data_IF_171990863033
#
_entry.id   IF_171990863033
#
_cell.length_a   1.000
_cell.length_b   1.000
_cell.length_c   1.000
_cell.angle_alpha   90.00
_cell.angle_beta   90.00
_cell.angle_gamma   90.00
#
_symmetry.space_group_name_H-M   'P 1'
#
loop_
_entity.id
_entity.type
_entity.pdbx_description
1 polymer ?
#
# COMPACT_ATOMS: atom_id res chain seq x y z
N UNK A 1 -72.58 64.58 6.32
CA UNK A 1 -73.00 64.84 4.87
C UNK A 1 -71.84 64.15 3.94
N UNK A 2 -72.66 63.12 2.76
CA UNK A 2 -71.94 62.71 1.49
C UNK A 2 -70.34 62.60 1.37
N UNK A 3 -70.21 60.80 1.20
CA UNK A 3 -71.12 60.25 0.21
C UNK A 3 -70.71 59.06 0.51
N UNK A 4 -71.82 57.77 0.16
CA UNK A 4 -71.98 56.67 -0.88
C UNK A 4 -70.40 56.21 -1.38
N UNK A 5 -70.12 54.61 -1.33
CA UNK A 5 -70.72 53.70 -2.64
C UNK A 5 -70.08 52.35 -1.75
N UNK A 6 -70.80 51.21 -2.24
CA UNK A 6 -70.54 50.10 -2.49
C UNK A 6 -69.15 49.25 -2.47
N UNK A 7 -69.27 47.75 -2.06
CA UNK A 7 -70.09 46.75 -2.15
C UNK A 7 -69.43 45.14 -1.41
N UNK A 8 -70.08 44.29 -1.38
CA UNK A 8 -69.84 42.79 -1.36
C UNK A 8 -68.93 42.14 -0.61
N UNK A 9 -69.14 41.50 0.34
CA UNK A 9 -70.16 40.32 0.57
C UNK A 9 -69.11 38.95 0.10
N UNK A 10 -68.87 38.08 0.99
CA UNK A 10 -68.38 36.66 1.13
C UNK A 10 -67.93 35.63 -0.11
N UNK A 11 -66.99 35.06 0.65
CA UNK A 11 -67.54 33.69 0.89
C UNK A 11 -65.89 32.90 1.80
N UNK A 12 -66.27 32.04 2.10
CA UNK A 12 -65.59 30.75 2.96
C UNK A 12 -64.77 29.98 1.88
N UNK A 13 -63.63 29.97 1.74
CA UNK A 13 -62.86 28.37 1.12
C UNK A 13 -62.30 27.92 2.52
N UNK A 14 -61.93 26.99 3.33
CA UNK A 14 -61.13 26.45 3.98
C UNK A 14 -60.33 25.46 2.83
N UNK A 15 -59.06 26.18 2.27
CA UNK A 15 -57.93 25.25 1.58
C UNK A 15 -57.07 24.92 2.82
N UNK A 16 -57.12 23.73 3.03
CA UNK A 16 -56.29 22.26 3.50
C UNK A 16 -55.26 22.27 2.10
N UNK A 17 -54.51 22.54 2.28
CA UNK A 17 -53.32 22.67 1.58
C UNK A 17 -52.66 21.69 2.09
N UNK A 18 -53.02 20.46 2.06
CA UNK A 18 -52.02 19.05 1.45
C UNK A 18 -50.40 19.22 1.14
N UNK A 19 -49.74 19.74 1.74
CA UNK A 19 -48.28 20.03 0.99
C UNK A 19 -48.46 18.15 1.18
N UNK A 20 -48.18 18.05 -0.63
CA UNK A 20 -47.80 16.95 -1.39
C UNK A 20 -46.21 16.89 -0.45
N UNK A 21 -45.88 15.97 0.32
CA UNK A 21 -45.14 15.27 1.33
C UNK A 21 -44.29 15.03 -0.13
N UNK A 22 -43.01 16.03 -0.61
CA UNK A 22 -42.57 15.63 -2.07
C UNK A 22 -42.42 14.18 -1.98
N UNK A 23 -42.77 13.07 -3.23
CA UNK A 23 -42.59 11.51 -2.98
C UNK A 23 -41.19 11.49 -2.84
N UNK A 24 -40.04 11.06 -2.02
CA UNK A 24 -39.48 11.10 -2.46
C UNK A 24 -38.93 9.69 -3.46
N UNK A 25 -37.55 10.01 -4.09
CA UNK A 25 -37.19 8.47 -4.81
C UNK A 25 -37.57 7.38 -4.16
N UNK A 26 -38.52 6.56 -4.82
CA UNK A 26 -38.88 4.92 -4.02
C UNK A 26 -37.72 4.03 -5.00
N UNK A 27 -37.18 3.63 -4.08
CA UNK A 27 -36.12 2.55 -4.29
C UNK A 27 -36.58 1.23 -4.99
N UNK A 28 -36.43 0.46 -6.25
CA UNK A 28 -37.08 -0.78 -7.45
C UNK A 28 -36.10 -1.99 -6.90
N UNK A 29 -35.03 -1.78 -6.73
CA UNK A 29 -33.94 -2.48 -6.88
C UNK A 29 -32.39 -1.91 -6.31
N UNK A 30 -31.04 -2.90 -6.40
CA UNK A 30 -30.00 -2.33 -5.59
C UNK A 30 -28.97 -2.69 -6.81
N UNK A 31 -28.08 -1.87 -6.56
CA UNK A 31 -26.87 -2.18 -7.30
C UNK A 31 -25.22 -2.36 -6.55
N UNK A 32 -24.46 -2.60 -6.74
CA UNK A 32 -23.15 -2.50 -6.05
C UNK A 32 -21.95 -1.23 -6.92
N UNK A 33 -21.37 -1.05 -5.81
CA UNK A 33 -19.94 0.08 -6.03
C UNK A 33 -19.49 -0.20 -5.23
N UNK A 34 -18.06 -0.33 -6.34
CA UNK A 34 -16.41 -0.38 -5.43
C UNK A 34 -15.78 1.05 -5.76
N UNK A 35 -14.75 1.38 -5.40
CA UNK A 35 -13.22 1.93 -5.84
C UNK A 35 -12.26 1.64 -5.62
N UNK A 36 -10.92 1.83 -6.52
CA UNK A 36 -9.50 1.31 -6.68
C UNK A 36 -8.85 2.40 -6.70
N UNK A 37 -7.78 2.67 -5.90
CA UNK A 37 -7.03 4.01 -6.21
C UNK A 37 -5.59 3.42 -6.40
N UNK A 38 -5.49 3.96 -8.09
CA UNK A 38 -4.21 3.83 -9.13
C UNK A 38 -3.71 4.67 -8.82
N UNK A 39 -3.11 6.07 -7.75
CA UNK A 39 -2.71 7.35 -7.68
C UNK A 39 -1.40 6.53 -7.27
N UNK A 40 -0.29 6.59 -7.72
CA UNK A 40 0.87 5.61 -7.01
C UNK A 40 1.25 6.57 -6.02
N UNK A 41 1.56 7.98 -6.11
CA UNK A 41 2.26 9.26 -5.08
C UNK A 41 0.95 9.58 -3.77
N UNK A 42 -0.68 8.98 -4.06
CA UNK A 42 -1.26 9.84 -3.48
C UNK A 42 -1.12 9.01 -1.91
N UNK A 43 -1.44 10.43 -0.67
CA UNK A 43 -2.00 9.64 0.33
C UNK A 43 -3.45 8.59 0.72
N UNK A 44 -3.42 8.23 1.64
CA UNK A 44 -4.69 7.32 1.59
C UNK A 44 -5.90 8.01 1.55
N UNK A 45 -6.93 7.58 0.47
CA UNK A 45 -8.13 8.26 0.27
C UNK A 45 -8.91 7.84 1.49
N UNK A 46 -9.96 8.48 1.54
CA UNK A 46 -11.61 7.83 2.10
C UNK A 46 -12.28 8.28 1.50
N UNK A 47 -12.30 6.92 1.05
CA UNK A 47 -13.88 6.47 0.31
C UNK A 47 -15.14 6.75 0.82
N UNK A 48 -16.06 8.19 0.37
CA UNK A 48 -17.10 8.50 1.16
C UNK A 48 -18.35 7.63 -0.28
N UNK A 49 -20.10 8.08 0.48
CA UNK A 49 -21.01 8.37 -0.07
C UNK A 49 -21.87 9.65 0.21
N UNK A 50 -22.01 10.39 -0.13
CA UNK A 50 -22.48 11.92 0.38
C UNK A 50 -21.39 12.33 1.37
N UNK A 51 -21.53 12.76 2.71
CA UNK A 51 -20.68 12.85 3.82
C UNK A 51 -20.24 11.52 4.73
N UNK A 52 -21.02 10.70 4.33
CA UNK A 52 -20.66 8.86 5.12
C UNK A 52 -18.78 8.49 4.75
N UNK A 53 -18.49 8.19 5.49
CA UNK A 53 -16.89 7.63 5.35
C UNK A 53 -17.51 6.09 5.19
N UNK A 54 -16.74 5.20 4.21
CA UNK A 54 -17.27 3.89 3.57
C UNK A 54 -16.00 3.20 4.03
N UNK A 55 -14.52 3.80 2.97
CA UNK A 55 -13.79 2.51 3.61
C UNK A 55 -12.18 3.32 3.72
N UNK A 56 -11.32 3.49 3.93
CA UNK A 56 -10.11 4.06 3.95
C UNK A 56 -9.56 3.09 2.14
N UNK A 57 -9.18 4.30 1.28
CA UNK A 57 -8.44 3.27 0.03
C UNK A 57 -6.98 4.12 0.10
N UNK A 58 -6.05 2.93 0.08
CA UNK A 58 -4.47 2.56 -0.36
C UNK A 58 -4.18 2.56 -1.51
N UNK A 59 -3.56 3.13 -1.83
CA UNK A 59 -3.03 2.53 -3.60
C UNK A 59 -2.46 1.02 -3.71
N UNK A 60 -3.18 0.86 -4.48
CA UNK A 60 -3.11 -0.72 -4.88
C UNK A 60 -4.29 -1.17 -4.09
N UNK A 61 -4.81 -0.97 -3.68
CA UNK A 61 -6.17 -1.30 -2.81
C UNK A 61 -7.84 -1.06 -4.02
N UNK A 62 -8.15 -1.86 -3.48
CA UNK A 62 -9.96 -1.83 -3.63
C UNK A 62 -10.49 -1.46 -2.63
N UNK A 63 -11.45 -1.03 -2.47
CA UNK A 63 -12.71 -1.00 -1.41
C UNK A 63 -13.50 -2.21 -1.43
N UNK A 64 -14.06 -2.70 -0.55
CA UNK A 64 -15.23 -3.69 -0.21
C UNK A 64 -16.31 -3.42 -1.16
N UNK A 65 -16.66 -4.20 -1.65
CA UNK A 65 -18.65 -3.97 -1.95
C UNK A 65 -19.42 -3.40 -1.05
N UNK A 66 -19.89 -2.39 -1.63
CA UNK A 66 -21.63 -1.79 -1.07
C UNK A 66 -22.59 -1.96 -1.57
N UNK A 67 -24.05 -2.54 -1.50
CA UNK A 67 -25.02 -2.43 -2.10
C UNK A 67 -25.81 -1.13 -1.34
N UNK A 68 -26.30 -0.58 -3.07
CA UNK A 68 -27.13 0.76 -2.74
C UNK A 68 -28.09 0.24 -3.48
N UNK A 69 -29.58 1.39 -2.76
CA UNK A 69 -30.54 0.99 -3.30
C UNK A 69 -30.21 2.02 -4.86
N UNK A 70 -31.39 1.82 -6.25
CA UNK A 70 -31.02 1.98 -7.22
C UNK A 70 -31.42 3.71 -7.11
N UNK A 71 -30.52 5.09 -6.32
CA UNK A 71 -30.96 5.98 -6.73
C UNK A 71 -29.70 6.78 -6.91
N UNK A 72 -29.91 7.99 -7.24
CA UNK A 72 -28.36 9.08 -7.44
C UNK A 72 -27.76 8.98 -5.82
N UNK A 73 -26.43 9.00 -6.42
CA UNK A 73 -25.72 9.37 -5.35
C UNK A 73 -24.27 9.98 -5.51
N UNK A 74 -23.53 11.02 -4.68
CA UNK A 74 -22.18 11.61 -5.15
C UNK A 74 -21.22 10.75 -4.00
N UNK A 75 -20.75 9.88 -4.85
CA UNK A 75 -19.34 9.33 -4.13
C UNK A 75 -17.96 10.34 -3.91
N UNK A 76 -17.75 10.55 -3.15
CA UNK A 76 -16.75 11.21 -2.68
C UNK A 76 -14.99 10.34 -2.81
N UNK A 77 -13.78 11.26 -2.68
CA UNK A 77 -12.89 10.91 -2.51
C UNK A 77 -11.76 12.26 -1.57
N UNK A 78 -11.80 11.43 -0.28
CA UNK A 78 -10.97 12.99 0.54
C UNK A 78 -9.88 12.34 1.05
N UNK A 79 -8.93 13.36 1.19
CA UNK A 79 -7.45 13.38 1.21
C UNK A 79 -7.31 13.83 2.86
N UNK A 80 -6.31 13.29 3.87
CA UNK A 80 -5.99 13.57 4.98
C UNK A 80 -4.45 13.96 4.95
N UNK A 81 -4.32 15.00 4.40
CA UNK A 81 -3.16 15.87 4.12
C UNK A 81 -2.13 15.84 5.64
N UNK A 82 -0.62 15.43 5.70
CA UNK A 82 -0.08 15.39 6.74
C UNK A 82 -0.41 17.13 7.68
N UNK A 83 -0.55 17.46 8.75
CA UNK A 83 -0.50 18.46 9.36
C UNK A 83 -1.82 19.10 9.18
N UNK A 84 -2.87 18.61 8.19
CA UNK A 84 -4.13 19.18 8.39
C UNK A 84 -4.70 17.92 9.45
N UNK A 85 -6.06 18.92 9.94
CA UNK A 85 -6.94 18.39 11.13
C UNK A 85 -8.40 18.04 10.28
N UNK A 86 -8.89 18.10 9.25
CA UNK A 86 -9.61 17.84 8.76
C UNK A 86 -9.50 17.36 6.95
N UNK A 87 -10.01 16.71 6.65
CA UNK A 87 -9.86 15.90 4.97
C UNK A 87 -10.42 17.30 4.26
N UNK A 88 -9.78 17.53 2.82
CA UNK A 88 -10.07 17.74 1.80
C UNK A 88 -10.27 17.04 0.42
N UNK A 89 -11.40 17.15 0.06
CA UNK A 89 -12.38 16.09 -1.12
C UNK A 89 -11.29 16.72 -2.22
N UNK A 90 -10.82 15.49 -3.24
CA UNK A 90 -9.79 15.70 -4.28
C UNK A 90 -11.06 15.26 -5.68
N UNK A 91 -11.46 14.92 -5.71
CA UNK A 91 -12.78 13.94 -6.66
C UNK A 91 -14.29 13.93 -5.87
N UNK A 92 -15.70 13.82 -6.70
CA UNK A 92 -17.03 13.58 -6.59
C UNK A 92 -17.43 13.05 -7.87
N UNK A 93 -18.48 12.00 -7.81
CA UNK A 93 -18.26 11.30 -8.99
C UNK A 93 -20.12 10.99 -8.41
N UNK A 94 -20.57 11.74 -9.46
CA UNK A 94 -22.38 11.07 -9.03
C UNK A 94 -22.48 9.94 -9.65
N UNK A 95 -23.22 9.02 -9.32
CA UNK A 95 -23.82 7.63 -9.96
C UNK A 95 -25.07 7.57 -9.57
N UNK A 96 -25.65 7.59 -11.01
CA UNK A 96 -27.25 6.90 -10.89
C UNK A 96 -27.49 5.72 -10.84
N UNK A 97 -27.31 5.04 -9.83
CA UNK A 97 -27.57 3.52 -9.38
C UNK A 97 -28.62 2.92 -10.03
N UNK A 98 -28.36 1.90 -10.92
CA UNK A 98 -29.21 1.22 -11.21
C UNK A 98 -29.56 -0.54 -10.93
N UNK A 99 -30.78 -0.99 -10.83
CA UNK A 99 -30.45 -2.13 -10.58
C UNK A 99 -29.85 -3.52 -11.23
N UNK A 100 -29.49 -4.41 -10.65
CA UNK A 100 -28.50 -5.17 -10.75
C UNK A 100 -27.17 -4.93 -11.65
N UNK A 101 -26.22 -4.08 -11.71
CA UNK A 101 -25.83 -2.90 -12.07
C UNK A 101 -24.81 -2.87 -11.36
N UNK A 102 -23.28 -3.85 -11.21
CA UNK A 102 -21.96 -3.07 -10.55
C UNK A 102 -21.25 -2.26 -11.08
N UNK A 103 -20.39 -0.95 -10.42
CA UNK A 103 -20.00 -0.03 -10.75
C UNK A 103 -18.82 -0.44 -9.92
N UNK A 104 -17.44 0.28 -10.62
CA UNK A 104 -16.17 0.15 -10.64
C UNK A 104 -15.81 1.26 -10.53
N UNK A 105 -14.92 2.36 -9.78
CA UNK A 105 -14.15 3.24 -10.25
C UNK A 105 -13.11 3.37 -10.13
N UNK A 106 -12.39 3.62 -11.28
CA UNK A 106 -10.73 3.73 -11.03
C UNK A 106 -10.45 4.89 -10.60
N UNK A 107 -9.60 5.54 -9.86
CA UNK A 107 -9.23 7.01 -9.19
C UNK A 107 -7.72 6.82 -9.82
N UNK A 108 -7.65 7.48 -10.74
CA UNK A 108 -5.81 7.98 -11.19
C UNK A 108 -5.64 8.65 -11.67
N UNK A 109 -5.01 9.44 -12.39
CA UNK A 109 -4.20 10.93 -12.45
C UNK A 109 -2.95 11.10 -11.13
N UNK A 110 -3.18 12.87 -11.55
CA UNK A 110 -2.80 13.69 -10.27
C UNK A 110 -3.60 13.91 -9.03
N UNK A 111 -3.39 13.79 -7.89
CA UNK A 111 -4.09 14.48 -6.32
C UNK A 111 -4.30 15.07 -6.81
N UNK A 112 -4.12 16.64 -7.65
CA UNK A 112 -4.61 17.76 -7.42
C UNK A 112 -5.36 18.03 -8.81
N UNK A 113 -5.81 16.87 -9.38
CA UNK A 113 -6.88 16.36 -10.75
C UNK A 113 -6.89 15.23 -11.33
N UNK A 114 -7.34 14.59 -10.07
CA UNK A 114 -7.32 13.18 -9.86
C UNK A 114 -8.40 12.71 -11.23
N UNK A 115 -8.19 11.71 -11.96
CA UNK A 115 -9.50 11.25 -12.91
C UNK A 115 -10.36 9.88 -12.30
N UNK A 116 -11.24 9.91 -12.85
CA UNK A 116 -12.34 8.69 -12.38
C UNK A 116 -12.33 8.05 -13.61
N UNK A 117 -12.26 7.07 -13.75
CA UNK A 117 -13.11 6.05 -14.71
C UNK A 117 -13.89 4.63 -14.44
N UNK A 118 -15.09 4.97 -14.87
CA UNK A 118 -16.16 4.18 -14.29
C UNK A 118 -15.97 3.12 -15.16
N UNK A 119 -16.20 2.07 -14.52
CA UNK A 119 -16.42 0.85 -15.44
C UNK A 119 -18.00 -0.06 -14.89
N UNK A 120 -18.58 -0.21 -15.72
CA UNK A 120 -20.19 -0.38 -15.46
C UNK A 120 -20.78 -2.31 -16.13
N UNK A 121 -20.78 -2.97 -15.34
CA UNK A 121 -21.42 -4.19 -15.21
C UNK A 121 -22.20 -4.97 -15.02
N UNK A 122 -23.08 -5.72 -15.41
CA UNK A 122 -24.27 -6.61 -14.74
C UNK A 122 -23.49 -7.26 -13.75
N UNK A 123 -24.54 -7.07 -12.53
CA UNK A 123 -23.78 -8.04 -11.47
C UNK A 123 -24.13 -9.02 -11.71
N UNK A 124 -23.27 -10.63 -11.50
CA UNK A 124 -23.58 -12.10 -11.52
C UNK A 124 -24.02 -12.77 -10.38
N UNK A 125 -25.39 -12.47 -11.13
CA UNK A 125 -26.24 -14.03 -9.98
C UNK A 125 -25.41 -15.34 -10.14
N UNK A 126 -25.00 -15.84 -8.88
CA UNK A 126 -24.61 -17.27 -8.72
C UNK A 126 -25.60 -18.28 -8.54
N UNK A 127 -25.44 -19.33 -9.47
CA UNK A 127 -26.38 -20.36 -9.27
C UNK A 127 -25.36 -21.08 -7.86
N UNK A 128 -26.43 -22.38 -7.57
CA UNK A 128 -25.69 -22.96 -6.16
C UNK A 128 -24.92 -24.34 -6.63
N UNK A 129 -25.42 -24.71 -7.48
CA UNK A 129 -24.72 -25.81 -8.45
C UNK A 129 -23.46 -25.54 -9.66
N UNK A 130 -23.09 -23.83 -9.77
CA UNK A 130 -22.44 -23.57 -10.71
C UNK A 130 -21.02 -23.67 -9.92
N UNK A 131 -19.96 -24.32 -10.69
CA UNK A 131 -18.61 -24.07 -11.06
C UNK A 131 -17.59 -23.66 -10.89
N UNK A 132 -18.05 -23.02 -11.89
CA UNK A 132 -17.02 -21.46 -12.50
C UNK A 132 -16.90 -20.47 -11.96
N UNK A 133 -15.93 -19.99 -12.30
CA UNK A 133 -15.58 -17.79 -11.63
C UNK A 133 -15.27 -17.13 -12.98
N UNK A 134 -15.59 -15.95 -12.52
CA UNK A 134 -15.71 -14.64 -13.51
C UNK A 134 -14.64 -13.99 -13.49
N UNK A 135 -13.96 -13.86 -14.58
CA UNK A 135 -12.52 -12.57 -14.19
C UNK A 135 -13.00 -11.90 -15.58
N UNK A 136 -12.71 -10.96 -15.26
CA UNK A 136 -11.93 -9.65 -15.86
C UNK A 136 -10.72 -9.27 -15.50
N UNK A 137 -9.82 -8.51 -16.82
CA UNK A 137 -8.49 -8.48 -16.47
C UNK A 137 -8.74 -6.76 -17.00
N UNK A 138 -8.87 -5.35 -16.35
CA UNK A 138 -8.03 -4.41 -16.38
C UNK A 138 -7.15 -4.18 -16.83
N UNK A 139 -6.69 -2.22 -17.37
CA UNK A 139 -5.59 -1.40 -16.91
C UNK A 139 -5.11 -0.80 -15.91
N UNK A 140 -4.42 -0.62 -14.73
CA UNK A 140 -4.72 0.17 -14.01
C UNK A 140 -3.64 1.45 -14.08
N UNK A 141 -2.50 0.82 -14.39
CA UNK A 141 -0.83 1.36 -15.13
C UNK A 141 -1.32 2.30 -16.31
N UNK A 142 -1.18 3.31 -16.23
CA UNK A 142 -0.69 4.97 -16.66
C UNK A 142 0.39 4.42 -17.73
N UNK A 143 1.35 4.01 -17.18
CA UNK A 143 2.99 3.93 -17.82
C UNK A 143 3.30 2.29 -18.52
N UNK A 144 2.39 1.66 -18.59
CA UNK A 144 2.46 0.15 -19.08
C UNK A 144 2.60 0.01 -20.09
N UNK A 145 1.15 1.21 -20.91
CA UNK A 145 0.67 1.18 -21.95
C UNK A 145 -0.15 -0.31 -22.74
N UNK A 146 -0.24 -0.42 -23.68
CA UNK A 146 -1.91 -1.46 -24.25
C UNK A 146 -0.66 -2.94 -23.99
N UNK A 147 -1.56 -3.89 -23.27
CA UNK A 147 -0.89 -5.27 -23.20
C UNK A 147 -1.76 -6.15 -23.68
N UNK A 148 -1.51 -7.42 -24.61
CA UNK A 148 -2.32 -8.61 -24.54
C UNK A 148 -1.93 -9.05 -23.73
N UNK A 149 -3.44 -10.11 -23.28
CA UNK A 149 -3.72 -10.85 -21.65
C UNK A 149 -4.04 -12.08 -22.46
N UNK A 150 -3.17 -12.86 -21.44
CA UNK A 150 -3.35 -14.32 -21.95
C UNK A 150 -3.45 -14.86 -20.49
N UNK A 151 -4.60 -16.22 -20.33
CA UNK A 151 -5.09 -16.76 -19.18
C UNK A 151 -5.31 -17.95 -19.07
N UNK A 152 -4.34 -19.22 -19.19
CA UNK A 152 -3.92 -20.54 -19.46
C UNK A 152 -3.46 -21.30 -18.25
N UNK A 153 -3.64 -22.52 -18.76
CA UNK A 153 -2.67 -23.77 -17.93
C UNK A 153 -1.29 -23.27 -17.69
N UNK A 154 -0.61 -23.65 -16.38
CA UNK A 154 0.49 -23.25 -16.52
C UNK A 154 1.62 -23.70 -17.56
N UNK A 155 2.14 -23.24 -18.18
CA UNK A 155 3.46 -23.52 -18.61
C UNK A 155 3.52 -23.28 -19.89
N UNK A 156 2.16 -22.85 -20.28
CA UNK A 156 1.41 -22.56 -22.20
C UNK A 156 2.09 -21.06 -22.43
N UNK A 157 2.60 -21.62 -23.94
CA UNK A 157 3.44 -20.33 -24.04
C UNK A 157 2.19 -19.07 -24.65
N UNK A 158 2.42 -18.29 -24.74
CA UNK A 158 1.71 -17.09 -25.40
C UNK A 158 1.84 -17.14 -27.06
N UNK A 159 0.36 -17.39 -27.92
CA UNK A 159 0.54 -17.20 -29.21
C UNK A 159 -0.11 -16.05 -29.76
N UNK A 160 0.57 -15.61 -30.93
CA UNK A 160 -0.11 -14.49 -31.31
C UNK A 160 -1.59 -15.03 -32.19
N UNK A 161 -3.49 -14.01 -31.73
CA UNK A 161 -4.21 -14.33 -32.13
C UNK A 161 -4.70 -15.21 -31.03
N UNK A 162 -4.18 -15.44 -29.57
CA UNK A 162 -4.45 -16.23 -28.78
C UNK A 162 -4.74 -15.30 -27.78
N UNK A 163 -4.56 -14.69 -27.96
CA UNK A 163 -5.26 -13.08 -26.06
C UNK A 163 -6.66 -13.26 -26.12
N UNK A 164 -6.69 -13.37 -25.01
CA UNK A 164 -7.75 -12.79 -24.56
C UNK A 164 -8.71 -11.66 -25.16
N UNK A 165 -7.59 -10.57 -24.99
CA UNK A 165 -7.82 -9.17 -25.36
C UNK A 165 -6.57 -8.37 -25.36
N UNK A 166 -6.53 -6.99 -26.02
CA UNK A 166 -5.38 -6.15 -25.45
C UNK A 166 -6.33 -5.11 -24.94
N UNK A 167 -5.55 -4.61 -23.34
CA UNK A 167 -6.42 -3.44 -22.91
C UNK A 167 -5.60 -2.11 -22.42
N UNK A 168 -5.70 -1.13 -22.81
CA UNK A 168 -5.27 -0.21 -22.70
C UNK A 168 -5.54 -0.01 -21.62
N UNK A 169 -4.85 1.77 -20.59
CA UNK A 169 -4.75 1.89 -19.19
C UNK A 169 -6.17 2.79 -19.61
N UNK A 170 -6.92 2.10 -18.42
CA UNK A 170 -8.51 2.36 -17.84
C UNK A 170 -9.51 1.26 -18.47
N UNK A 171 -8.71 0.89 -19.45
CA UNK A 171 -10.03 -0.11 -19.97
C UNK A 171 -9.94 -1.57 -19.57
N UNK A 172 -11.14 -1.95 -19.22
CA UNK A 172 -11.11 -3.29 -18.94
C UNK A 172 -12.21 -4.80 -19.81
N UNK A 173 -11.47 -5.57 -19.84
CA UNK A 173 -12.55 -6.23 -20.67
C UNK A 173 -12.98 -7.24 -20.36
N UNK A 174 -14.53 -7.74 -21.20
CA UNK A 174 -15.27 -8.29 -20.34
C UNK A 174 -14.78 -9.21 -20.12
N UNK A 175 -16.27 -9.53 -19.17
CA UNK A 175 -16.10 -10.92 -18.03
C UNK A 175 -15.88 -12.48 -19.21
N UNK A 176 -15.38 -13.10 -18.71
CA UNK A 176 -15.16 -14.32 -19.21
C UNK A 176 -15.18 -15.60 -18.13
N UNK A 177 -15.75 -16.87 -18.52
CA UNK A 177 -15.75 -17.87 -17.26
C UNK A 177 -14.99 -18.78 -17.69
N UNK A 178 -14.39 -19.36 -16.43
CA UNK A 178 -13.08 -20.66 -16.43
C UNK A 178 -13.71 -21.13 -15.07
N UNK A 179 -13.34 -22.37 -15.49
CA UNK A 179 -13.37 -23.80 -14.28
C UNK A 179 -12.18 -23.18 -12.90
N UNK A 180 -12.48 -23.89 -11.99
CA UNK A 180 -11.44 -23.40 -10.74
C UNK A 180 -10.08 -24.39 -10.99
N UNK A 181 -9.45 -24.49 -11.96
CA UNK A 181 -8.21 -25.01 -12.17
C UNK A 181 -7.16 -23.89 -12.35
N UNK A 182 -6.11 -24.31 -12.00
CA UNK A 182 -4.67 -23.87 -11.85
C UNK A 182 -4.42 -23.08 -13.03
N UNK A 183 -4.40 -22.15 -13.28
CA UNK A 183 -3.95 -21.06 -14.67
C UNK A 183 -2.97 -19.84 -14.28
N UNK A 184 -2.28 -19.42 -15.23
CA UNK A 184 -1.61 -18.41 -14.98
C UNK A 184 -1.55 -16.95 -15.98
N UNK A 185 -1.62 -15.74 -15.29
CA UNK A 185 -2.08 -14.60 -15.96
C UNK A 185 -0.28 -14.34 -16.54
N UNK A 186 -0.76 -14.34 -17.94
CA UNK A 186 0.84 -13.79 -18.94
C UNK A 186 0.31 -12.39 -19.48
N UNK A 187 1.26 -11.34 -18.91
CA UNK A 187 0.91 -9.75 -19.57
C UNK A 187 1.93 -9.93 -20.87
N UNK A 188 1.89 -9.76 -22.48
CA UNK A 188 3.08 -9.37 -23.32
C UNK A 188 2.85 -7.97 -23.77
N UNK A 189 3.47 -7.28 -24.12
CA UNK A 189 3.77 -6.17 -25.28
C UNK A 189 2.69 -6.24 -26.49
N UNK A 190 1.75 -5.28 -26.32
CA UNK A 190 0.82 -5.71 -27.44
C UNK A 190 1.10 -5.80 -29.02
N UNK A 191 0.33 -7.17 -29.61
CA UNK A 191 0.88 -7.81 -30.81
C UNK A 191 1.70 -8.64 -30.82
N UNK A 192 2.90 -8.69 -29.92
CA UNK A 192 4.33 -9.24 -29.84
C UNK A 192 4.36 -10.19 -28.21
N UNK A 193 3.82 -11.67 -28.79
CA UNK A 193 4.03 -12.63 -27.71
C UNK A 193 4.89 -12.97 -27.36
N UNK A 194 6.18 -13.01 -28.09
CA UNK A 194 7.54 -12.73 -27.40
C UNK A 194 8.20 -12.02 -26.23
N UNK A 195 7.46 -10.62 -26.24
CA UNK A 195 8.02 -9.74 -25.00
C UNK A 195 6.77 -10.35 -23.87
N UNK A 196 7.10 -11.07 -22.93
CA UNK A 196 6.71 -11.67 -21.82
C UNK A 196 7.15 -10.32 -20.86
N UNK A 197 6.22 -9.60 -20.36
CA UNK A 197 6.59 -8.56 -19.04
C UNK A 197 6.05 -9.14 -17.98
N UNK A 198 5.11 -9.80 -17.96
CA UNK A 198 4.80 -10.14 -16.63
C UNK A 198 4.27 -11.62 -17.05
N UNK A 199 4.20 -12.70 -15.75
CA UNK A 199 3.87 -14.05 -15.55
C UNK A 199 3.46 -14.07 -14.19
N UNK A 200 2.49 -14.67 -13.72
CA UNK A 200 1.63 -15.02 -12.39
C UNK A 200 2.15 -16.34 -12.02
N UNK A 201 2.61 -16.64 -10.90
CA UNK A 201 2.51 -17.73 -10.22
C UNK A 201 1.39 -18.34 -10.79
N UNK A 202 1.04 -19.62 -10.80
CA UNK A 202 -0.23 -20.48 -10.65
C UNK A 202 -1.28 -20.58 -9.96
N UNK A 203 -2.24 -19.85 -10.51
CA UNK A 203 -3.44 -18.99 -9.72
C UNK A 203 -4.59 -20.05 -9.66
N UNK A 204 -5.64 -20.59 -8.52
CA UNK A 204 -6.73 -21.09 -7.97
C UNK A 204 -7.23 -20.43 -7.83
N UNK A 205 -8.19 -19.81 -8.66
CA UNK A 205 -9.44 -19.18 -8.38
C UNK A 205 -10.54 -19.36 -7.61
N UNK A 206 -11.29 -19.46 -6.85
CA UNK A 206 -12.52 -19.98 -5.86
C UNK A 206 -14.03 -20.15 -7.14
N UNK A 207 -14.07 -21.02 -7.49
CA UNK A 207 -15.68 -21.11 -7.85
C UNK A 207 -16.57 -19.77 -7.60
N UNK A 208 -17.44 -19.73 -7.97
CA UNK A 208 -18.73 -18.75 -7.23
C UNK A 208 -18.64 -17.31 -7.14
N UNK A 209 -17.29 -16.49 -7.71
CA UNK A 209 -17.04 -15.67 -7.34
C UNK A 209 -16.34 -14.80 -8.46
N UNK A 210 -16.58 -13.90 -8.49
CA UNK A 210 -16.36 -12.33 -10.12
C UNK A 210 -14.99 -11.86 -8.86
N UNK A 211 -13.59 -12.12 -10.39
CA UNK A 211 -12.59 -11.14 -9.84
C UNK A 211 -11.97 -9.90 -10.87
N UNK A 212 -11.69 -9.49 -10.57
CA UNK A 212 -10.57 -8.19 -11.30
C UNK A 212 -9.60 -8.60 -11.07
N UNK A 213 -8.23 -8.61 -12.58
CA UNK A 213 -6.80 -8.92 -12.01
C UNK A 213 -6.55 -7.43 -12.98
N UNK A 214 -5.71 -7.17 -12.58
CA UNK A 214 -4.85 -5.14 -12.70
C UNK A 214 -3.86 -4.89 -12.56
N UNK A 215 -2.85 -4.99 -13.56
CA UNK A 215 -1.66 -4.16 -13.63
C UNK A 215 -1.48 -3.19 -12.72
N UNK A 216 -0.93 -2.21 -12.41
CA UNK A 216 -0.30 -0.33 -11.50
C UNK A 216 0.30 -0.52 -12.21
N UNK A 217 1.18 1.21 -11.68
CA UNK A 217 2.02 1.40 -12.09
C UNK A 217 3.35 0.45 -10.72
N UNK A 218 4.66 0.59 -10.71
CA UNK A 218 5.43 0.24 -9.67
C UNK A 218 5.88 1.33 -9.00
N UNK A 219 5.98 1.32 -7.76
CA UNK A 219 6.71 1.93 -6.75
C UNK A 219 7.57 1.18 -6.11
N UNK A 220 8.21 2.07 -5.02
CA UNK A 220 9.59 1.86 -4.42
C UNK A 220 9.39 0.66 -3.08
N UNK A 221 8.50 0.49 -3.56
CA UNK A 221 7.74 -1.57 -2.82
C UNK A 221 7.76 -2.16 -3.56
N UNK A 222 7.93 -2.38 -4.96
CA UNK A 222 7.71 -3.61 -5.55
C UNK A 222 8.90 -3.80 -6.41
N UNK A 223 9.39 -5.34 -6.15
CA UNK A 223 10.88 -5.49 -6.64
C UNK A 223 10.45 -6.06 -8.60
N UNK A 224 9.56 -6.20 -8.42
CA UNK A 224 9.38 -6.38 -9.91
C UNK A 224 8.61 -4.96 -10.87
N UNK A 225 9.02 -5.12 -12.20
CA UNK A 225 8.23 -3.71 -13.26
C UNK A 225 6.86 -3.75 -13.33
N UNK A 226 6.04 -5.06 -12.89
CA UNK A 226 4.79 -4.86 -13.32
C UNK A 226 4.37 -5.20 -11.77
N UNK A 227 3.74 -5.03 -10.79
CA UNK A 227 2.65 -5.55 -10.05
C UNK A 227 1.58 -5.17 -10.47
N UNK A 228 0.91 -6.64 -9.89
CA UNK A 228 -0.65 -7.23 -11.01
C UNK A 228 -1.36 -7.32 -9.13
N UNK A 229 -2.80 -6.68 -9.28
CA UNK A 229 -3.63 -6.98 -8.31
C UNK A 229 -4.47 -8.25 -8.45
N UNK A 230 -4.89 -9.07 -7.67
CA UNK A 230 -6.01 -9.63 -7.81
C UNK A 230 -7.36 -9.32 -6.92
N UNK A 231 -8.47 -8.35 -7.67
CA UNK A 231 -9.30 -8.35 -6.65
C UNK A 231 -10.46 -8.95 -6.50
N UNK A 232 -11.27 -9.31 -5.53
CA UNK A 232 -12.23 -10.29 -5.37
C UNK A 232 -13.74 -9.25 -5.00
N UNK A 233 -14.14 -9.45 -6.43
CA UNK A 233 -15.32 -8.37 -7.05
C UNK A 233 -16.71 -8.78 -5.95
N UNK A 234 -16.81 -10.24 -5.50
CA UNK A 234 -17.84 -10.70 -5.00
C UNK A 234 -17.96 -10.36 -3.56
N UNK A 235 -16.65 -10.32 -3.01
CA UNK A 235 -16.25 -10.18 -1.32
C UNK A 235 -15.85 -8.94 -0.81
N UNK A 236 -15.17 -8.13 -2.02
CA UNK A 236 -14.10 -7.07 -1.50
C UNK A 236 -12.87 -7.89 -1.09
N UNK A 237 -11.96 -6.71 -0.69
CA UNK A 237 -10.46 -7.07 -1.01
C UNK A 237 -9.82 -7.74 -1.70
N UNK A 238 -8.17 -7.80 -1.98
CA UNK A 238 -7.42 -8.61 -3.08
C UNK A 238 -6.26 -8.89 -2.41
N UNK A 239 -5.03 -8.87 -3.49
CA UNK A 239 -3.76 -8.91 -2.82
C UNK A 239 -3.02 -8.92 -4.37
N UNK A 240 -1.53 -8.66 -4.21
CA UNK A 240 -1.01 -8.84 -5.19
C UNK A 240 -0.54 -10.14 -5.48
N UNK A 241 -0.60 -10.08 -6.98
CA UNK A 241 0.12 -11.96 -7.45
C UNK A 241 1.84 -11.67 -7.69
N UNK A 242 2.43 -12.58 -7.40
CA UNK A 242 3.80 -12.87 -7.45
C UNK A 242 4.10 -12.72 -9.19
N UNK A 243 5.15 -12.29 -9.80
CA UNK A 243 5.65 -12.78 -11.00
C UNK A 243 6.37 -13.46 -10.98
N UNK A 244 6.67 -14.77 -11.83
CA UNK A 244 7.65 -15.83 -11.62
C UNK A 244 9.14 -15.41 -12.04
N UNK A 245 9.04 -14.14 -12.26
CA UNK A 245 10.35 -14.00 -13.12
C UNK A 245 10.87 -12.51 -12.33
N UNK A 246 10.57 -12.13 -11.47
CA UNK A 246 10.96 -11.27 -10.23
C UNK A 246 11.86 -12.00 -9.07
N UNK A 247 12.85 -11.84 -8.33
CA UNK A 247 13.17 -12.53 -7.45
C UNK A 247 13.10 -11.42 -6.58
N UNK A 248 12.55 -11.92 -4.53
CA UNK A 248 12.67 -11.11 -3.88
C UNK A 248 14.37 -11.11 -3.53
N UNK A 249 14.50 -9.65 -2.80
CA UNK A 249 15.73 -8.90 -2.25
C UNK A 249 15.70 -8.95 -0.71
N UNK A 250 16.87 -8.81 -0.53
CA UNK A 250 17.16 -8.82 1.11
C UNK A 250 18.51 -7.21 0.99
N UNK A 251 18.02 -6.60 1.76
CA UNK A 251 19.44 -5.59 2.59
C UNK A 251 19.88 -6.23 3.94
N UNK A 252 21.53 -6.11 4.22
CA UNK A 252 21.42 -6.45 5.38
C UNK A 252 22.35 -4.74 6.05
N UNK A 253 22.24 -5.30 8.01
CA UNK A 253 22.48 -4.17 8.47
C UNK A 253 23.29 -4.97 9.49
N UNK A 254 24.09 -4.26 9.66
CA UNK A 254 25.14 -4.82 10.94
C UNK A 254 25.04 -4.12 12.39
N UNK A 255 23.72 -3.69 12.84
CA UNK A 255 23.96 -3.13 14.46
C UNK A 255 24.26 -3.81 15.69
N UNK A 256 24.71 -5.15 15.56
CA UNK A 256 25.58 -5.12 16.52
C UNK A 256 26.93 -4.93 16.75
N UNK A 257 27.42 -4.29 17.84
CA UNK A 257 28.95 -4.28 17.99
C UNK A 257 30.07 -5.15 18.36
N UNK A 258 29.07 -6.01 19.38
CA UNK A 258 29.99 -7.27 20.18
C UNK A 258 30.26 -8.25 19.23
N UNK A 259 29.14 -8.33 18.08
CA UNK A 259 29.48 -9.60 17.05
C UNK A 259 30.75 -9.52 15.94
N UNK A 260 31.36 -8.57 16.25
CA UNK A 260 32.50 -7.83 15.55
C UNK A 260 32.26 -8.31 14.06
N UNK A 261 33.11 -8.05 12.47
CA UNK A 261 32.63 -7.92 11.63
C UNK A 261 32.40 -9.72 11.34
N UNK A 262 31.64 -9.54 10.24
CA UNK A 262 30.83 -11.19 9.66
C UNK A 262 30.79 -11.07 8.13
N UNK A 263 30.98 -12.00 7.97
CA UNK A 263 29.76 -13.24 6.65
C UNK A 263 29.16 -13.04 6.91
N UNK A 264 28.22 -12.96 5.91
CA UNK A 264 26.40 -13.42 5.33
C UNK A 264 26.18 -14.40 4.63
N UNK A 265 25.56 -15.65 4.89
CA UNK A 265 25.23 -16.96 4.17
C UNK A 265 24.06 -16.93 3.89
N UNK A 266 23.49 -17.32 2.86
CA UNK A 266 21.68 -17.22 2.60
C UNK A 266 21.43 -19.14 2.18
N UNK A 267 22.62 -19.71 2.74
CA UNK A 267 23.02 -20.84 2.00
C UNK A 267 23.31 -22.01 2.83
N UNK A 268 22.86 -23.53 2.69
CA UNK A 268 23.49 -24.70 3.27
C UNK A 268 23.77 -25.63 2.20
N UNK A 269 24.91 -26.45 2.62
CA UNK A 269 26.10 -25.76 2.99
C UNK A 269 26.64 -24.48 2.87
N UNK A 270 27.11 -23.85 4.07
CA UNK A 270 27.67 -22.98 3.29
C UNK A 270 28.94 -22.60 2.25
N UNK A 271 28.75 -21.97 1.19
CA UNK A 271 29.62 -21.99 0.06
C UNK A 271 29.69 -20.46 -0.59
N UNK A 272 29.35 -19.53 -0.74
CA UNK A 272 29.67 -18.35 -1.08
C UNK A 272 29.11 -17.01 -0.07
N UNK A 273 29.43 -16.70 0.51
CA UNK A 273 28.81 -15.59 1.56
C UNK A 273 28.36 -14.07 0.08
N UNK A 274 27.12 -14.07 0.31
CA UNK A 274 26.24 -13.21 -0.02
C UNK A 274 27.11 -11.55 0.16
N UNK A 275 27.36 -11.60 1.71
CA UNK A 275 28.14 -10.35 2.06
C UNK A 275 29.28 -10.84 2.70
N UNK A 276 30.03 -10.27 2.08
CA UNK A 276 31.54 -10.81 2.90
C UNK A 276 32.29 -9.40 3.63
N UNK A 277 32.49 -9.53 4.97
CA UNK A 277 33.39 -8.98 5.94
C UNK A 277 32.53 -7.45 6.60
N UNK A 278 31.09 -7.57 5.77
CA UNK A 278 30.57 -6.43 6.72
C UNK A 278 30.86 -6.04 8.28
N UNK A 279 31.25 -4.65 8.29
CA UNK A 279 31.67 -3.98 9.72
C UNK A 279 30.31 -3.92 9.89
N UNK A 280 30.58 -3.57 11.37
CA UNK A 280 29.81 -2.54 11.94
C UNK A 280 29.21 -1.58 12.04
N UNK A 281 28.00 -1.08 11.57
CA UNK A 281 27.49 0.33 10.99
C UNK A 281 27.08 0.49 9.47
N UNK A 282 27.92 -0.84 8.74
CA UNK A 282 27.69 -0.90 7.13
C UNK A 282 26.02 -1.73 6.77
N UNK A 283 25.71 -1.39 5.87
CA UNK A 283 24.52 -1.89 5.26
C UNK A 283 25.04 -2.24 3.68
N UNK A 284 24.04 -2.89 3.21
CA UNK A 284 23.93 -3.41 1.87
C UNK A 284 23.01 -2.60 0.96
N UNK A 285 23.09 -2.63 -0.16
CA UNK A 285 22.03 -2.49 -1.15
C UNK A 285 21.07 -3.47 -1.04
N UNK A 286 19.99 -3.65 -2.08
CA UNK A 286 19.10 -4.91 -2.01
C UNK A 286 20.19 -6.10 -3.15
N UNK A 287 19.84 -7.11 -2.18
CA UNK A 287 20.55 -8.29 -2.80
C UNK A 287 19.52 -9.83 -2.98
N UNK A 288 19.50 -10.42 -3.91
CA UNK A 288 19.06 -11.17 -4.69
C UNK A 288 18.39 -12.07 -3.41
N UNK A 289 17.47 -12.62 -3.16
CA UNK A 289 17.54 -13.44 -2.26
C UNK A 289 16.01 -14.76 -2.55
N UNK A 290 16.63 -15.98 -2.48
CA UNK A 290 15.22 -17.15 -2.66
C UNK A 290 14.07 -16.74 -1.74
N UNK A 291 12.73 -16.94 -2.32
CA UNK A 291 11.84 -16.68 -1.26
C UNK A 291 11.23 -18.12 -0.74
N UNK A 292 10.72 -18.25 0.54
CA UNK A 292 10.52 -19.27 1.56
C UNK A 292 11.40 -19.11 2.35
N UNK A 293 11.36 -20.31 3.29
CA UNK A 293 12.67 -20.15 4.44
C UNK A 293 13.98 -20.56 3.77
N UNK A 294 14.27 -19.73 4.45
CA UNK A 294 15.85 -19.44 4.23
C UNK A 294 16.76 -18.95 4.97
N UNK A 295 17.98 -20.67 5.29
CA UNK A 295 18.94 -19.93 6.67
C UNK A 295 20.10 -18.42 6.25
N UNK A 296 19.74 -18.10 7.39
CA UNK A 296 20.70 -17.21 7.50
C UNK A 296 21.39 -16.94 8.64
N UNK A 297 22.72 -17.15 8.12
CA UNK A 297 24.07 -17.66 8.74
C UNK A 297 25.11 -16.45 8.63
N UNK A 298 25.37 -16.06 9.54
CA UNK A 298 26.44 -15.33 10.48
C UNK A 298 27.80 -15.98 10.58
N UNK A 299 29.16 -15.65 9.77
CA UNK A 299 30.06 -16.16 10.71
C UNK A 299 31.18 -15.21 10.48
N UNK A 300 32.58 -16.02 11.09
CA UNK A 300 33.60 -14.64 11.33
C UNK A 300 34.16 -14.80 10.13
N UNK A 301 34.80 -13.23 9.33
CA UNK A 301 35.29 -13.39 8.38
C UNK A 301 36.51 -14.40 7.52
N UNK A 302 36.43 -15.32 7.18
CA UNK A 302 36.93 -16.02 6.09
C UNK A 302 36.76 -17.41 6.96
N UNK A 303 36.28 -17.87 7.90
CA UNK A 303 36.03 -18.59 9.12
C UNK A 303 34.17 -19.40 9.21
N UNK A 304 34.14 -20.30 7.97
CA UNK A 304 32.79 -20.96 7.86
C UNK A 304 32.27 -21.50 9.10
N UNK A 305 33.75 -22.22 9.49
CA UNK A 305 33.61 -23.28 11.16
C UNK A 305 33.14 -21.96 12.27
N UNK A 306 33.24 -21.04 12.33
CA UNK A 306 32.67 -19.87 13.43
C UNK A 306 31.62 -19.37 13.29
N UNK A 307 30.93 -19.99 13.64
CA UNK A 307 28.98 -19.55 13.45
C UNK A 307 28.57 -18.48 14.50
N UNK A 308 28.22 -16.83 14.02
CA UNK A 308 28.02 -16.02 14.96
C UNK A 308 26.47 -16.05 15.00
N UNK A 309 25.79 -16.08 14.06
CA UNK A 309 24.32 -15.75 14.00
C UNK A 309 23.89 -17.51 13.10
N UNK A 310 22.67 -18.67 13.81
CA UNK A 310 22.38 -19.18 12.75
C UNK A 310 20.85 -18.92 12.91
N UNK A 311 19.76 -18.78 11.62
CA UNK A 311 18.88 -18.66 11.98
C UNK A 311 17.92 -18.71 10.72
N UNK A 312 16.83 -19.29 10.44
CA UNK A 312 15.88 -19.44 9.40
C UNK A 312 15.33 -18.35 9.11
N UNK A 313 14.90 -17.60 7.98
CA UNK A 313 14.41 -16.76 7.43
C UNK A 313 13.41 -16.75 6.45
N UNK A 314 12.20 -16.22 6.59
CA UNK A 314 10.57 -16.13 6.13
C UNK A 314 10.98 -15.32 4.79
N UNK A 315 11.42 -15.15 3.68
CA UNK A 315 11.41 -14.44 2.30
C UNK A 315 9.81 -14.55 1.69
N UNK A 316 9.24 -13.59 1.79
CA UNK A 316 7.59 -13.37 1.13
C UNK A 316 8.26 -13.20 -0.11
N UNK A 317 7.66 -13.77 -1.22
CA UNK A 317 7.81 -13.79 -2.40
C UNK A 317 7.45 -12.14 -3.36
N UNK A 318 8.47 -11.56 -3.88
CA UNK A 318 8.55 -10.79 -4.54
C UNK A 318 8.22 -9.40 -3.98
N UNK A 319 9.08 -9.40 -2.59
CA UNK A 319 9.21 -8.55 -1.34
C UNK A 319 10.65 -8.09 -0.63
N UNK A 320 10.83 -6.47 -0.71
CA UNK A 320 12.29 -6.10 -0.11
C UNK A 320 11.86 -6.35 1.20
N UNK A 321 13.11 -7.04 1.80
CA UNK A 321 13.14 -7.47 3.06
C UNK A 321 14.61 -6.67 3.94
N UNK A 322 14.68 -6.45 4.99
CA UNK A 322 15.58 -5.70 5.76
C UNK A 322 15.78 -6.50 6.93
N UNK A 323 17.18 -6.83 7.37
CA UNK A 323 17.57 -7.70 7.77
C UNK A 323 18.44 -7.03 8.99
N UNK A 324 18.73 -6.99 10.66
CA UNK A 324 19.24 -6.20 11.18
C UNK A 324 20.02 -6.90 11.49
N UNK A 325 21.32 -6.69 11.67
CA UNK A 325 22.35 -8.39 12.90
C UNK A 325 22.33 -7.01 13.94
N UNK A 326 22.10 -7.58 15.18
CA UNK A 326 21.47 -7.03 16.40
C UNK A 326 21.49 -7.78 17.21
N UNK A 327 22.23 -6.58 18.76
CA UNK A 327 22.18 -7.64 19.91
C UNK A 327 21.42 -7.58 20.66
N UNK A 328 20.62 -8.41 21.71
CA UNK A 328 19.61 -8.52 22.31
C UNK A 328 20.04 -7.93 24.20
N UNK A 329 19.14 -7.60 24.73
CA UNK A 329 19.24 -7.58 26.20
C UNK A 329 19.63 -8.53 27.19
N UNK A 330 19.81 -9.50 26.64
CA UNK A 330 20.33 -10.90 27.29
C UNK A 330 21.90 -11.06 26.79
N UNK A 331 22.18 -10.29 25.88
CA UNK A 331 23.76 -10.18 24.87
C UNK A 331 23.82 -11.44 24.32
N UNK A 332 22.85 -12.14 23.39
CA UNK A 332 22.69 -12.75 22.61
C UNK A 332 22.92 -11.78 20.93
N UNK A 333 23.55 -12.54 20.00
CA UNK A 333 23.58 -11.95 18.65
C UNK A 333 22.38 -12.42 17.95
N UNK A 334 21.52 -12.13 17.34
CA UNK A 334 20.27 -12.18 16.18
C UNK A 334 20.08 -11.70 15.47
N UNK A 335 19.22 -11.88 14.32
CA UNK A 335 18.79 -11.34 13.02
C UNK A 335 16.88 -10.67 13.39
N UNK A 336 17.11 -9.80 12.76
CA UNK A 336 15.44 -9.18 12.82
C UNK A 336 15.36 -8.50 11.40
N UNK A 337 13.99 -9.45 11.12
CA UNK A 337 13.64 -9.12 9.64
C UNK A 337 12.26 -7.90 9.39
N UNK A 338 12.37 -7.33 8.43
CA UNK A 338 11.20 -6.11 8.22
C UNK A 338 10.99 -6.03 6.92
N UNK A 339 10.00 -5.84 6.56
CA UNK A 339 9.51 -5.08 5.45
C UNK A 339 8.77 -3.74 5.76
N UNK A 340 9.68 -2.94 4.77
CA UNK A 340 9.42 -1.77 5.57
C UNK A 340 8.55 -0.89 4.07
N UNK A 341 7.68 0.32 4.50
CA UNK A 341 7.19 0.82 3.30
C UNK A 341 7.75 1.87 2.87
N UNK A 342 8.30 1.74 1.75
CA UNK A 342 9.69 2.48 0.70
C UNK A 342 8.87 3.66 -0.35
N UNK A 343 7.34 3.19 -0.14
CA UNK A 343 6.40 4.23 -0.95
C UNK A 343 6.60 5.60 -0.98
N UNK A 344 6.75 6.28 -1.90
CA UNK A 344 6.99 7.81 -2.08
C UNK A 344 5.47 8.13 -2.18
N UNK A 345 5.09 9.40 -0.99
CA UNK A 345 3.75 10.20 -1.11
C UNK A 345 4.08 11.36 -1.41
N UNK A 346 3.23 12.00 -2.62
CA UNK A 346 3.93 12.96 -3.24
C UNK A 346 3.63 14.42 -2.35
N UNK A 347 2.93 14.51 -1.44
CA UNK A 347 1.93 15.95 -0.18
C UNK A 347 2.89 15.83 0.98
N UNK A 348 3.96 14.76 1.61
CA UNK A 348 4.78 14.60 2.80
C UNK A 348 6.46 13.76 2.50
N UNK A 349 6.91 14.26 3.40
CA UNK A 349 7.92 13.15 3.70
C UNK A 349 8.02 12.24 4.58
N UNK A 350 7.84 10.71 4.54
CA UNK A 350 7.59 9.68 4.84
C UNK A 350 9.08 9.32 6.27
N UNK A 351 9.07 9.29 7.18
CA UNK A 351 9.94 9.08 8.22
C UNK A 351 9.69 8.04 8.67
N UNK A 352 10.61 6.82 8.97
CA UNK A 352 10.57 5.46 9.35
C UNK A 352 11.69 5.17 10.57
N UNK A 353 11.54 4.93 11.53
CA UNK A 353 12.28 4.65 12.53
C UNK A 353 12.74 3.66 13.14
N UNK A 354 14.02 2.82 13.00
CA UNK A 354 13.95 1.74 14.22
C UNK A 354 15.11 1.84 15.24
N UNK A 355 14.53 0.92 15.94
CA UNK A 355 15.81 1.59 17.64
C UNK A 355 16.14 -0.38 17.43
N UNK A 356 17.40 -0.36 17.05
CA UNK A 356 18.30 -1.62 17.81
C UNK A 356 19.17 -1.48 18.57
N UNK A 357 19.02 -0.48 19.62
CA UNK A 357 20.18 -0.50 20.58
C UNK A 357 19.78 -1.02 21.73
N UNK A 358 20.35 -1.78 22.42
CA UNK A 358 20.41 -2.27 23.29
C UNK A 358 20.88 -1.45 25.26
N UNK A 359 21.72 -0.74 25.17
CA UNK A 359 22.14 0.46 26.01
C UNK A 359 20.89 1.24 26.62
N UNK A 360 19.88 1.69 25.05
CA UNK A 360 18.74 2.43 25.52
C UNK A 360 17.42 1.95 25.10
N UNK A 361 17.33 0.72 25.08
CA UNK A 361 16.20 -0.04 25.40
C UNK A 361 15.00 0.10 24.39
N UNK A 362 14.33 1.83 25.41
CA UNK A 362 13.28 2.89 24.75
C UNK A 362 13.96 3.76 24.53
N UNK A 363 13.01 4.91 23.72
CA UNK A 363 13.75 6.31 23.16
C UNK A 363 12.33 7.21 22.74
N UNK A 364 12.72 7.73 23.66
CA UNK A 364 11.26 9.07 22.68
C UNK A 364 12.12 9.63 21.54
N UNK A 365 11.36 9.79 20.65
CA UNK A 365 11.89 10.54 19.56
C UNK A 365 10.86 11.98 19.46
N UNK A 366 11.72 13.06 19.38
CA UNK A 366 11.14 14.39 18.94
C UNK A 366 11.74 14.90 17.80
N UNK A 367 10.73 15.27 17.30
CA UNK A 367 11.02 16.08 15.44
C UNK A 367 10.49 17.30 15.41
N UNK A 368 11.54 18.47 15.28
CA UNK A 368 10.69 19.81 15.68
C UNK A 368 10.80 20.52 14.44
N UNK A 369 10.56 21.52 13.84
CA UNK A 369 11.05 22.75 12.81
C UNK A 369 12.59 23.26 13.57
N UNK A 370 13.33 23.15 12.46
CA UNK A 370 14.84 23.74 12.89
C UNK A 370 14.80 25.12 13.79
N UNK A 371 15.45 24.74 15.20
CA UNK A 371 15.72 25.82 15.80
C UNK A 371 15.06 25.08 16.76
N UNK A 372 13.88 24.73 16.81
CA UNK A 372 12.88 24.63 17.84
C UNK A 372 13.09 24.03 19.09
N UNK A 373 12.78 24.72 20.16
CA UNK A 373 13.00 23.59 21.68
C UNK A 373 11.99 22.74 21.39
N UNK A 374 12.08 21.23 22.50
CA UNK A 374 11.34 19.98 22.73
C UNK A 374 10.73 20.10 24.25
N UNK A 375 11.69 21.41 24.85
CA UNK A 375 11.27 21.31 26.30
C UNK A 375 9.32 21.55 26.47
N UNK A 376 8.76 22.16 25.46
CA UNK A 376 7.50 22.06 26.13
C UNK A 376 6.63 21.57 25.17
N UNK A 377 6.77 20.46 23.92
CA UNK A 377 6.88 19.81 22.70
C UNK A 377 6.74 17.95 23.37
N UNK A 378 5.94 17.07 22.61
CA UNK A 378 5.38 16.20 23.18
C UNK A 378 6.02 15.00 22.08
N UNK A 379 7.08 13.92 22.16
CA UNK A 379 7.77 13.33 21.04
C UNK A 379 6.81 12.68 20.57
N UNK A 380 7.03 12.69 18.71
CA UNK A 380 6.49 12.07 18.01
C UNK A 380 6.07 10.42 18.05
N UNK A 381 7.32 9.94 18.47
CA UNK A 381 7.07 8.28 19.16
C UNK A 381 7.75 8.58 20.46
N UNK A 382 6.62 8.50 21.18
CA UNK A 382 7.08 8.05 22.33
C UNK A 382 7.18 6.32 22.49
N UNK A 383 8.13 6.61 23.71
CA UNK A 383 8.56 5.30 23.92
C UNK A 383 8.96 4.51 22.71
N UNK A 384 9.58 4.36 22.18
CA UNK A 384 10.22 3.81 20.45
C UNK A 384 11.26 2.61 21.08
N UNK A 385 10.51 1.10 21.32
CA UNK A 385 11.47 0.17 22.22
C UNK A 385 12.11 -0.33 20.62
N UNK A 386 13.50 -0.87 21.73
CA UNK A 386 14.17 -1.87 20.35
C UNK A 386 13.99 -2.96 19.71
N UNK A 387 13.95 -2.99 19.19
CA UNK A 387 13.86 -4.66 18.30
C UNK A 387 12.35 -4.53 17.78
N UNK A 388 11.35 -3.49 18.38
CA UNK A 388 9.98 -3.46 17.73
C UNK A 388 9.64 -3.14 16.30
N UNK A 389 8.38 -3.30 15.66
CA UNK A 389 8.30 -3.30 14.00
C UNK A 389 8.91 -1.73 14.08
N UNK A 390 9.40 -1.25 12.87
CA UNK A 390 9.55 -0.23 12.36
C UNK A 390 8.60 1.03 12.60
N UNK A 391 8.42 2.24 13.23
CA UNK A 391 7.35 3.12 13.22
C UNK A 391 7.82 3.99 12.23
N UNK A 392 6.58 4.22 11.18
CA UNK A 392 6.53 5.27 10.31
C UNK A 392 5.51 6.32 10.84
N UNK A 393 6.47 7.78 9.96
CA UNK A 393 5.27 8.71 10.61
C UNK A 393 5.20 9.89 9.40
N UNK A 394 4.25 10.40 8.95
CA UNK A 394 4.42 11.38 8.05
C UNK A 394 5.09 12.98 8.60
N UNK A 395 5.35 13.56 7.66
CA UNK A 395 6.01 14.72 8.45
C UNK A 395 5.57 15.97 7.31
N UNK A 396 5.31 17.00 7.22
CA UNK A 396 5.43 18.38 6.39
C UNK A 396 6.85 18.45 5.62
N UNK A 397 6.42 18.85 4.47
CA UNK A 397 7.96 19.54 3.98
C UNK A 397 8.39 20.81 4.26
N UNK A 398 8.84 20.62 5.17
CA UNK A 398 9.85 21.74 6.41
C UNK A 398 11.21 21.32 6.23
N UNK A 399 12.78 21.83 7.29
CA UNK A 399 13.46 21.63 7.79
C UNK A 399 13.09 21.22 9.37
N UNK A 400 13.38 20.14 9.77
CA UNK A 400 13.51 19.92 11.37
C UNK A 400 14.85 19.48 11.82
N UNK A 401 14.95 19.59 13.07
CA UNK A 401 15.79 18.78 13.98
C UNK A 401 14.94 17.62 14.77
N UNK A 402 16.03 16.69 14.42
CA UNK A 402 15.57 15.03 15.56
C UNK A 402 16.32 15.41 16.68
N UNK A 403 15.47 15.03 17.40
CA UNK A 403 16.35 14.42 19.03
C UNK A 403 16.14 13.05 19.49
N UNK A 404 17.09 12.47 20.32
CA UNK A 404 16.69 11.15 20.91
C UNK A 404 16.75 11.81 22.54
N UNK A 405 15.80 11.04 23.22
CA UNK A 405 15.90 11.31 24.85
C UNK A 405 15.73 10.18 25.38
N UNK A 406 16.12 10.35 26.92
CA UNK A 406 15.66 9.17 27.84
C UNK A 406 14.02 9.26 27.86
N UNK A 407 13.68 8.08 27.94
CA UNK A 407 12.09 8.01 27.66
C UNK A 407 11.51 8.63 28.80
N UNK A 408 10.47 9.60 28.40
CA UNK A 408 9.37 10.33 29.64
C UNK A 408 9.85 11.58 30.16
N UNK A 409 11.47 11.58 29.58
CA UNK A 409 11.90 12.51 30.37
C UNK A 409 12.89 13.94 28.42
N UNK A 410 13.75 14.67 29.14
CA UNK A 410 14.23 15.66 28.24
C UNK A 410 15.53 15.63 28.24
N UNK A 411 15.80 15.06 28.67
CA UNK A 411 17.79 14.29 28.55
C UNK A 411 17.96 13.91 27.46
N UNK A 412 18.20 14.72 26.36
CA UNK A 412 18.91 14.81 24.98
C UNK A 412 19.89 13.37 25.30
N UNK A 413 20.08 12.21 24.45
CA UNK A 413 20.47 11.28 24.11
C UNK A 413 21.52 11.48 23.05
N UNK A 414 20.83 11.82 21.86
CA UNK A 414 21.06 12.37 20.42
C UNK A 414 20.42 13.30 19.81
N UNK A 415 21.28 14.50 19.23
CA UNK A 415 20.50 15.48 18.55
C UNK A 415 21.22 16.92 18.41
N UNK A 416 20.81 17.53 18.24
CA UNK A 416 19.84 18.07 16.80
C UNK A 416 20.71 17.24 15.65
N UNK A 417 19.60 16.68 15.06
CA UNK A 417 20.17 16.17 14.05
C UNK A 417 19.05 16.58 12.87
N UNK A 418 19.61 16.90 11.91
CA UNK A 418 19.03 17.99 10.79
C UNK A 418 18.69 17.03 9.86
N UNK A 419 17.27 17.47 9.59
CA UNK A 419 16.33 16.36 8.60
C UNK A 419 15.84 17.12 7.37
N UNK A 420 15.80 17.04 6.32
CA UNK A 420 15.25 17.89 4.88
C UNK A 420 14.32 16.89 4.94
N UNK A 421 13.03 17.77 5.22
CA UNK A 421 11.55 16.78 4.66
C UNK A 421 11.25 17.29 3.29
N UNK A 422 11.68 16.56 2.20
CA UNK A 422 11.35 17.45 0.71
C UNK A 422 10.06 16.39 0.24
N UNK A 423 8.88 17.06 -0.44
CA UNK A 423 7.79 16.39 -0.43
C UNK A 423 8.00 15.21 -1.34
N UNK A 424 7.15 13.79 -1.18
CA UNK A 424 7.56 12.55 -1.54
C UNK A 424 9.24 11.71 -1.02
N UNK A 425 9.85 12.65 0.03
CA UNK A 425 10.99 12.20 0.24
C UNK A 425 10.52 10.76 1.36
N UNK A 426 11.75 9.81 1.38
CA UNK A 426 11.41 8.20 2.41
C UNK A 426 12.85 8.48 2.99
N UNK A 427 12.70 9.02 4.43
CA UNK A 427 13.77 8.79 5.43
C UNK A 427 13.64 7.43 6.15
N UNK A 428 14.86 6.65 5.56
CA UNK A 428 14.50 6.01 6.98
C UNK A 428 15.58 5.93 8.01
N UNK A 429 15.79 5.84 9.28
CA UNK A 429 16.83 6.23 10.35
C UNK A 429 16.69 4.82 10.82
N UNK A 430 18.28 4.39 11.47
CA UNK A 430 18.15 3.09 12.12
C UNK A 430 19.33 3.94 13.28
N UNK A 431 18.69 3.70 14.36
CA UNK A 431 19.19 4.11 15.58
C UNK A 431 19.98 2.92 16.38
N UNK A 432 20.75 3.00 16.73
CA UNK A 432 22.16 1.80 17.02
C UNK A 432 23.25 2.18 18.01
N UNK A 433 23.92 1.19 18.67
CA UNK A 433 24.87 1.32 19.90
C UNK A 433 26.23 2.05 19.31
N UNK A 434 26.84 2.64 20.55
CA UNK A 434 28.02 3.18 19.94
C UNK A 434 29.13 2.42 21.15
N UNK A 435 30.38 2.80 20.88
CA UNK A 435 31.83 2.51 21.93
C UNK A 435 31.16 3.25 23.08
N UNK A 436 30.33 4.46 23.14
CA UNK A 436 29.95 4.95 23.97
C UNK A 436 28.53 4.44 24.94
N UNK A 437 28.11 3.30 25.81
CA UNK A 437 27.27 2.76 26.09
C UNK A 437 26.13 4.06 26.41
N UNK A 438 26.55 5.32 26.47
CA UNK A 438 25.75 6.49 27.07
C UNK A 438 24.94 6.97 25.44
N UNK A 439 25.69 6.78 25.14
CA UNK A 439 25.52 7.72 23.42
C UNK A 439 24.71 6.72 22.61
N UNK A 440 23.61 6.90 22.06
CA UNK A 440 23.46 6.38 20.97
C UNK A 440 23.96 6.92 19.50
N UNK A 441 23.90 6.16 18.47
CA UNK A 441 23.82 6.76 17.00
C UNK A 441 22.84 6.76 16.10
N UNK A 442 22.68 7.56 14.75
CA UNK A 442 21.36 7.69 13.98
C UNK A 442 22.15 7.11 12.09
N UNK A 443 22.25 6.28 11.67
CA UNK A 443 22.07 6.17 10.65
C UNK A 443 21.29 6.31 9.36
N UNK A 444 21.11 7.11 8.59
CA UNK A 444 20.36 7.79 7.69
C UNK A 444 20.10 6.36 6.86
N UNK A 445 19.42 5.10 6.52
CA UNK A 445 19.50 4.55 5.21
C UNK A 445 19.40 4.99 4.33
N UNK A 446 20.27 5.15 3.34
CA UNK A 446 19.88 5.47 1.86
C UNK A 446 18.70 4.93 1.19
N UNK A 447 17.74 6.23 0.44
CA UNK A 447 16.92 5.30 -0.45
C UNK A 447 18.01 4.03 -1.27
N UNK A 448 16.96 3.26 -1.38
CA UNK A 448 17.20 2.06 -3.10
C UNK A 448 18.03 2.47 -4.13
#
# INVERSE_FOLDING_TARGET
>A
MKHYLLLAIAATFVVSGCAKESERPKATGEGTVRAINAISTSPDFGFLIEERFLEPLKYKTASSESTWDNLSYTFNFDVLLAGDVARTRVASVLIDVENDRDYTMLLSGAIDAPDVTLWENEIREWQSDETAFELRIANASPTLGPVDVYFDAPGTAPVLGNALGTVDFGEILPAQEYEPTERTLILTAANDPGTVLYESVPLTLAERTSYILAPFDPDANDVGPIPVLLINATRGGGGSIADVNTQSTARFFHASQAMGNADIFIDDPLTVPVVANQAFGEFTGDLPVTSGDVPVTYTAPGNVGSILIDSDRVFTVNAHHSLFAVRNSVGEDLVSNFVIDRRSVETQTKLTIINTTTNHPIVDVYVVPTGESIDETFPVIPRLTALAPPFTTPLLPEQYDLYLTVPNEKTVLLGPIALDAQPGSVIEALIYDTVDPNVPSLAVIPPP
#
